data_IF_826200888925
#
_entry.id   IF_826200888925
#
_cell.length_a   1.000
_cell.length_b   1.000
_cell.length_c   1.000
_cell.angle_alpha   90.00
_cell.angle_beta   90.00
_cell.angle_gamma   90.00
#
_symmetry.space_group_name_H-M   'P 1'
#
loop_
_entity.id
_entity.type
_entity.pdbx_description
1 polymer ?
#
# COMPACT_ATOMS: atom_id res chain seq x y z
N UNK A 1 8.23 1.46 -10.19
CA UNK A 1 8.28 0.16 -10.31
C UNK A 1 9.60 0.27 -11.42
N UNK A 2 10.46 -1.09 -11.39
CA UNK A 2 11.58 -1.27 -12.56
C UNK A 2 12.03 -0.01 -12.93
N UNK A 3 11.73 0.77 -14.01
CA UNK A 3 12.89 1.90 -14.54
C UNK A 3 11.68 3.06 -13.93
N UNK A 4 10.86 3.86 -13.43
CA UNK A 4 10.18 4.95 -13.27
C UNK A 4 9.49 5.46 -14.07
N UNK A 5 9.36 5.26 -15.09
CA UNK A 5 8.42 6.04 -16.37
C UNK A 5 6.93 6.15 -15.82
N UNK A 6 6.16 6.65 -16.19
CA UNK A 6 5.08 7.18 -15.78
C UNK A 6 4.00 7.49 -16.88
N UNK A 7 3.06 6.19 -16.69
CA UNK A 7 1.93 6.33 -17.74
C UNK A 7 1.02 6.97 -17.30
N UNK A 8 0.80 8.29 -18.02
CA UNK A 8 -0.08 9.40 -17.82
C UNK A 8 -1.86 8.64 -18.31
N UNK A 9 -1.71 7.89 -19.22
CA UNK A 9 -3.41 7.52 -19.76
C UNK A 9 -3.70 6.17 -19.51
N UNK A 10 -2.98 5.67 -18.37
CA UNK A 10 -3.38 4.38 -17.68
C UNK A 10 -4.79 4.97 -17.00
N UNK A 11 -5.89 4.04 -17.02
CA UNK A 11 -7.16 3.67 -16.49
C UNK A 11 -7.49 2.86 -15.23
N UNK A 12 -8.76 2.91 -14.72
CA UNK A 12 -8.88 1.25 -13.98
C UNK A 12 -9.49 0.75 -14.57
N UNK A 13 -9.84 1.31 -15.67
CA UNK A 13 -9.96 -0.41 -16.34
C UNK A 13 -8.90 -1.08 -17.34
N UNK A 14 -7.88 -0.47 -17.13
CA UNK A 14 -6.56 -1.24 -17.39
C UNK A 14 -5.75 -2.07 -16.42
N UNK A 15 -6.56 -3.37 -15.90
CA UNK A 15 -6.10 -3.90 -14.88
C UNK A 15 -4.58 -4.33 -14.65
N UNK A 16 -3.99 -4.67 -16.04
CA UNK A 16 -2.49 -4.65 -16.34
C UNK A 16 -1.29 -3.40 -16.81
N UNK A 17 -0.72 -3.11 -15.70
CA UNK A 17 0.03 -1.97 -16.62
C UNK A 17 1.61 -2.92 -16.87
N UNK A 18 1.73 -1.68 -18.04
CA UNK A 18 2.61 -2.36 -18.99
C UNK A 18 3.32 -1.27 -19.03
N UNK A 19 4.55 -1.34 -19.14
CA UNK A 19 5.88 0.09 -19.18
C UNK A 19 6.33 -0.03 -20.64
N UNK A 20 5.99 0.67 -21.66
CA UNK A 20 6.43 0.56 -23.13
C UNK A 20 7.68 1.00 -23.31
N UNK A 21 8.85 1.50 -22.26
CA UNK A 21 10.52 1.32 -22.58
C UNK A 21 11.31 0.40 -22.06
N UNK A 22 10.77 -0.38 -20.93
CA UNK A 22 11.39 -1.48 -20.21
C UNK A 22 10.69 -3.04 -20.67
N UNK A 23 9.58 -3.20 -21.22
CA UNK A 23 8.72 -3.91 -21.03
C UNK A 23 8.29 -4.80 -19.74
N UNK A 24 8.37 -3.80 -18.57
CA UNK A 24 8.06 -4.40 -17.34
C UNK A 24 6.47 -4.39 -17.20
N UNK A 25 5.62 -6.09 -17.01
CA UNK A 25 4.21 -5.95 -16.79
C UNK A 25 4.16 -6.92 -15.36
N UNK A 26 2.94 -5.85 -14.63
CA UNK A 26 2.31 -6.51 -13.69
C UNK A 26 1.07 -5.82 -13.42
N UNK A 27 0.13 -6.80 -12.42
CA UNK A 27 -1.15 -5.91 -12.11
C UNK A 27 -0.86 -4.48 -11.50
N UNK A 28 -2.04 -3.38 -12.37
CA UNK A 28 -2.04 -2.15 -12.08
C UNK A 28 -1.85 -1.98 -10.51
N UNK A 29 -2.83 -2.56 -9.66
CA UNK A 29 -3.08 -2.34 -8.08
C UNK A 29 -1.82 -2.75 -7.68
N UNK A 30 -1.30 -4.65 -7.71
CA UNK A 30 0.18 -4.48 -7.26
C UNK A 30 0.98 -3.28 -7.65
N UNK A 31 1.70 -3.25 -8.79
CA UNK A 31 2.21 -1.99 -9.64
C UNK A 31 2.20 -0.56 -8.62
N UNK A 32 1.11 -0.33 -8.58
CA UNK A 32 0.81 1.00 -7.02
C UNK A 32 1.22 0.59 -5.79
N UNK A 33 0.93 -0.71 -5.11
CA UNK A 33 1.49 -0.40 -3.83
C UNK A 33 3.00 -1.33 -4.00
N UNK A 34 3.88 -1.27 -4.82
CA UNK A 34 5.08 -0.82 -4.80
C UNK A 34 5.37 0.17 -5.01
N UNK A 35 4.92 1.11 -6.06
CA UNK A 35 5.42 2.10 -5.79
C UNK A 35 5.40 3.14 -4.26
N UNK A 36 4.21 2.51 -3.41
CA UNK A 36 4.01 3.35 -2.49
C UNK A 36 4.89 2.80 -1.50
N UNK A 37 5.35 1.60 -1.25
CA UNK A 37 6.20 1.29 -0.34
C UNK A 37 7.71 1.70 -0.60
N UNK A 38 7.90 1.90 -2.06
CA UNK A 38 9.21 2.59 -2.81
C UNK A 38 9.16 3.96 -2.02
N UNK A 39 8.44 4.58 -2.28
CA UNK A 39 8.12 6.44 -1.56
C UNK A 39 8.20 6.38 -0.54
N UNK A 40 7.41 5.63 0.38
CA UNK A 40 7.69 5.16 1.78
C UNK A 40 8.52 4.87 2.79
N UNK A 41 10.16 3.93 1.45
CA UNK A 41 11.23 3.52 2.14
C UNK A 41 11.80 4.52 2.64
N UNK A 42 12.30 4.71 3.78
CA UNK A 42 12.73 5.53 4.28
C UNK A 42 12.45 6.94 4.64
N UNK A 43 10.96 7.72 4.76
CA UNK A 43 10.29 8.42 5.42
C UNK A 43 10.16 7.96 6.51
N UNK A 44 10.21 8.37 7.28
CA UNK A 44 10.04 8.15 9.15
C UNK A 44 8.29 8.07 9.02
N UNK A 45 8.60 6.89 9.67
CA UNK A 45 7.02 6.01 10.12
C UNK A 45 6.68 7.09 11.03
N UNK A 46 5.77 8.14 11.13
CA UNK A 46 5.80 9.38 11.88
C UNK A 46 5.29 8.07 13.70
N UNK A 47 6.07 8.02 14.26
CA UNK A 47 5.26 7.86 15.65
C UNK A 47 4.16 7.78 15.75
N UNK A 48 3.23 6.63 15.84
CA UNK A 48 1.60 6.44 16.04
C UNK A 48 1.47 7.12 17.09
N UNK A 49 1.23 8.40 17.83
CA UNK A 49 0.57 8.58 19.16
C UNK A 49 -0.50 8.25 19.22
N UNK A 50 -0.62 7.59 20.94
CA UNK A 50 -2.37 7.01 21.35
C UNK A 50 -3.31 7.96 20.67
N UNK A 51 -3.19 9.11 20.28
CA UNK A 51 -4.15 10.06 20.18
C UNK A 51 -4.12 9.00 18.60
N UNK A 52 -3.09 9.38 17.53
CA UNK A 52 -3.55 9.20 16.14
C UNK A 52 -3.97 7.55 16.23
N UNK A 53 -4.16 6.61 17.36
CA UNK A 53 -4.42 5.70 17.26
C UNK A 53 -5.84 5.65 17.15
N UNK A 54 -6.07 6.05 18.30
CA UNK A 54 -7.47 6.68 19.09
C UNK A 54 -8.55 7.42 18.12
N UNK A 55 -7.98 7.84 16.89
CA UNK A 55 -8.55 8.49 16.01
C UNK A 55 -8.86 7.44 14.74
N UNK A 56 -7.61 6.65 14.41
CA UNK A 56 -7.86 5.54 13.83
C UNK A 56 -8.54 4.77 13.67
N UNK A 57 -8.94 4.48 15.41
CA UNK A 57 -10.03 3.15 16.39
C UNK A 57 -11.53 3.59 15.64
N UNK A 58 -12.02 5.30 15.67
CA UNK A 58 -12.82 6.01 15.33
C UNK A 58 -13.25 6.12 13.95
N UNK A 59 -12.57 6.43 12.85
CA UNK A 59 -12.61 6.10 12.13
C UNK A 59 -12.70 4.79 11.18
N UNK A 60 -12.05 3.63 11.83
CA UNK A 60 -12.70 2.26 11.65
C UNK A 60 -13.69 1.83 11.73
N UNK A 61 -14.12 2.50 12.75
CA UNK A 61 -15.60 2.21 14.09
C UNK A 61 -17.02 3.14 13.01
N UNK A 62 -16.98 3.81 12.15
CA UNK A 62 -17.35 4.26 11.55
C UNK A 62 -18.10 3.26 9.78
N UNK A 63 -17.09 3.04 10.00
CA UNK A 63 -16.68 2.05 8.74
C UNK A 63 -16.97 0.64 8.99
N UNK A 64 -17.46 0.50 10.25
CA UNK A 64 -17.60 -0.90 10.67
C UNK A 64 -16.57 -2.11 10.31
N UNK A 65 -15.35 -1.36 10.26
CA UNK A 65 -14.14 -2.46 10.18
C UNK A 65 -13.38 -2.50 11.30
N UNK A 66 -14.04 -2.28 12.63
CA UNK A 66 -13.51 -2.80 13.75
C UNK A 66 -13.37 -4.02 14.16
N UNK A 67 -12.25 -4.41 13.76
CA UNK A 67 -11.79 -6.38 13.95
C UNK A 67 -11.95 -6.17 15.87
N UNK A 68 -11.94 -7.29 16.23
CA UNK A 68 -10.96 -7.97 17.43
C UNK A 68 -9.61 -7.84 16.47
N UNK A 69 -8.78 -7.28 17.86
CA UNK A 69 -7.73 -7.79 17.43
C UNK A 69 -7.09 -9.44 17.77
N UNK A 70 -7.38 -10.00 16.90
CA UNK A 70 -6.37 -11.28 16.46
C UNK A 70 -5.35 -10.90 16.64
N UNK A 71 -4.23 -11.70 17.54
CA UNK A 71 -3.05 -11.71 17.88
C UNK A 71 -2.66 -12.78 16.49
N UNK A 72 -2.40 -12.40 15.14
CA UNK A 72 -2.53 -12.97 14.32
C UNK A 72 -0.56 -12.94 14.50
N UNK A 73 -0.01 -13.82 15.44
CA UNK A 73 2.00 -13.57 15.50
C UNK A 73 2.50 -14.01 14.39
N UNK A 74 2.98 -13.43 13.59
CA UNK A 74 3.75 -13.33 12.82
C UNK A 74 5.02 -14.47 13.12
N UNK A 75 4.92 -15.96 13.53
CA UNK A 75 5.39 -16.83 13.87
C UNK A 75 7.02 -16.60 12.88
N UNK A 76 7.66 -16.33 13.36
CA UNK A 76 9.10 -15.95 12.84
C UNK A 76 9.55 -17.37 12.49
N UNK A 77 9.53 -18.31 11.21
CA UNK A 77 9.99 -19.33 11.21
C UNK A 77 11.74 -19.09 11.48
N UNK A 78 12.30 -19.75 12.69
CA UNK A 78 13.70 -19.50 12.83
C UNK A 78 13.92 -20.97 11.30
#
# INVERSE_FOLDING_TARGET
SNCQKVKQDLKLKDRIYQCLECGFELDRDINAAINLLKHLVGRVTAEFTPMDLTALLNDLSKNRLVTSKVELGIQQKS
#
